data_IF_080868608968
#
_entry.id   IF_080868608968
#
_cell.length_a   1.000
_cell.length_b   1.000
_cell.length_c   1.000
_cell.angle_alpha   90.00
_cell.angle_beta   90.00
_cell.angle_gamma   90.00
#
_symmetry.space_group_name_H-M   'P 1'
#
loop_
_entity.id
_entity.type
_entity.pdbx_description
1 polymer ?
#
# COMPACT_ATOMS: atom_id res chain seq x y z
N UNK A 1 1.46 -17.90 -9.53
CA UNK A 1 2.05 -16.79 -9.86
C UNK A 1 1.43 -16.43 -11.70
N UNK A 2 0.60 -15.71 -12.08
CA UNK A 2 -0.18 -15.40 -13.42
C UNK A 2 -0.22 -13.65 -13.34
N UNK A 3 -0.76 -13.53 -14.88
CA UNK A 3 -1.75 -11.88 -15.20
C UNK A 3 -2.93 -12.26 -15.17
N UNK A 4 -3.73 -11.32 -15.22
CA UNK A 4 -5.03 -10.68 -15.46
C UNK A 4 -5.29 -9.32 -16.54
N UNK A 5 -5.95 -9.69 -17.21
CA UNK A 5 -6.14 -9.29 -18.59
C UNK A 5 -7.33 -8.22 -18.40
N UNK A 6 -6.50 -7.11 -18.01
CA UNK A 6 -8.20 -6.24 -17.30
C UNK A 6 -8.52 -5.46 -18.92
N UNK A 7 -9.89 -4.57 -18.70
CA UNK A 7 -10.86 -4.29 -19.69
C UNK A 7 -10.15 -3.28 -20.56
N UNK A 8 -8.92 -2.43 -20.54
CA UNK A 8 -8.51 -1.37 -21.65
C UNK A 8 -7.85 -2.49 -22.05
N UNK A 9 -6.98 -4.07 -21.74
CA UNK A 9 -6.04 -4.92 -22.20
C UNK A 9 -4.86 -4.62 -21.36
N UNK A 10 -4.35 -3.94 -20.56
CA UNK A 10 -3.40 -3.81 -19.66
C UNK A 10 -3.25 -5.22 -18.97
N UNK A 11 -2.03 -5.77 -19.00
CA UNK A 11 -1.79 -6.83 -18.02
C UNK A 11 -1.26 -6.77 -16.49
N UNK A 12 -2.36 -7.18 -15.62
CA UNK A 12 -1.97 -7.23 -13.95
C UNK A 12 -1.48 -8.63 -13.71
N UNK A 13 -0.18 -8.51 -12.88
CA UNK A 13 0.42 -9.42 -12.84
C UNK A 13 0.36 -9.88 -11.26
N UNK A 14 0.44 -11.07 -10.85
CA UNK A 14 -0.28 -11.61 -9.03
C UNK A 14 0.73 -12.76 -8.99
N UNK A 15 1.09 -12.64 -7.79
CA UNK A 15 1.16 -14.07 -7.36
C UNK A 15 -0.13 -14.65 -6.07
N UNK A 16 -0.20 -15.89 -6.32
CA UNK A 16 -0.86 -16.33 -5.63
C UNK A 16 -0.67 -18.10 -4.79
N UNK A 17 -0.52 -17.94 -3.91
CA UNK A 17 0.10 -18.94 -2.98
C UNK A 17 -0.61 -19.48 -2.17
N UNK A 18 -0.48 -20.90 -1.05
CA UNK A 18 -0.72 -21.59 -0.24
C UNK A 18 -2.34 -22.04 -0.86
N UNK A 19 -3.18 -22.84 -0.03
CA UNK A 19 -4.14 -23.30 -0.35
C UNK A 19 -5.62 -22.60 -1.21
N UNK A 20 -5.98 -23.24 -1.86
CA UNK A 20 -6.96 -22.47 -2.99
C UNK A 20 -8.17 -22.52 -2.08
N UNK A 21 -8.22 -23.20 -1.32
CA UNK A 21 -9.78 -23.47 -0.74
C UNK A 21 -9.37 -22.68 0.50
N UNK A 22 -8.69 -22.07 0.71
CA UNK A 22 -8.09 -21.19 1.84
C UNK A 22 -8.81 -19.94 2.38
N UNK A 23 -8.71 -19.42 4.06
CA UNK A 23 -9.17 -17.80 3.88
C UNK A 23 -8.23 -17.16 3.27
N UNK A 24 -8.41 -16.39 2.05
CA UNK A 24 -7.84 -15.42 1.39
C UNK A 24 -7.57 -14.15 2.06
N UNK A 25 -6.20 -13.68 1.71
CA UNK A 25 -5.48 -12.24 2.18
C UNK A 25 -4.75 -11.61 0.51
N UNK A 26 -5.26 -10.38 0.64
CA UNK A 26 -4.57 -10.07 -0.69
C UNK A 26 -3.82 -8.70 -0.27
N UNK A 27 -2.44 -8.94 -1.10
CA UNK A 27 -1.76 -7.33 -0.71
C UNK A 27 -1.70 -6.75 -1.44
N UNK A 28 -1.44 -5.22 -1.16
CA UNK A 28 -1.27 -4.10 -1.89
C UNK A 28 -0.58 -3.81 -1.16
N UNK A 29 0.13 -3.59 -2.86
CA UNK A 29 1.78 -2.79 -2.35
C UNK A 29 1.96 -1.45 -2.58
N UNK A 30 3.06 -0.39 -1.66
CA UNK A 30 3.37 1.01 -1.50
C UNK A 30 3.76 1.43 -2.67
N UNK A 31 4.29 2.61 -2.92
CA UNK A 31 5.12 3.19 -4.36
C UNK A 31 6.43 3.40 -4.05
N UNK A 32 7.38 3.27 -4.85
CA UNK A 32 7.04 2.59 -5.83
C UNK A 32 7.19 1.28 -6.49
N UNK A 33 7.02 0.27 -5.65
CA UNK A 33 7.24 -0.70 -5.12
C UNK A 33 6.13 -1.91 -5.77
N UNK A 34 6.69 -3.65 -5.58
CA UNK A 34 5.91 -4.49 -6.12
C UNK A 34 5.29 -5.48 -5.13
N UNK A 35 4.40 -6.46 -5.72
CA UNK A 35 4.34 -7.59 -4.69
C UNK A 35 5.55 -8.43 -4.40
N UNK A 36 6.76 -7.88 -4.74
CA UNK A 36 7.99 -8.63 -3.80
C UNK A 36 8.35 -7.87 -2.27
N UNK A 37 7.45 -7.00 -2.11
CA UNK A 37 7.85 -6.45 -0.69
C UNK A 37 6.88 -7.11 0.19
N UNK A 38 5.78 -7.83 0.00
CA UNK A 38 4.86 -8.63 0.97
C UNK A 38 5.44 -10.01 1.02
N UNK A 39 6.83 -10.33 0.19
CA UNK A 39 7.52 -11.74 0.51
C UNK A 39 7.26 -12.50 1.79
N UNK A 40 7.94 -11.61 2.49
CA UNK A 40 7.85 -11.87 3.95
C UNK A 40 6.38 -12.35 5.19
N UNK A 41 5.67 -10.97 4.36
CA UNK A 41 4.34 -11.41 5.02
C UNK A 41 3.47 -12.67 4.18
N UNK A 42 3.80 -12.61 2.85
CA UNK A 42 3.28 -13.93 2.51
C UNK A 42 3.15 -15.22 3.01
N UNK A 43 4.80 -15.38 3.17
CA UNK A 43 5.23 -16.55 3.83
C UNK A 43 4.62 -16.67 5.54
N UNK A 44 4.70 -15.60 5.99
CA UNK A 44 4.41 -15.89 8.08
C UNK A 44 2.82 -16.40 7.21
N UNK A 45 1.95 -15.93 6.58
CA UNK A 45 0.26 -15.77 6.19
C UNK A 45 0.36 -17.59 5.72
N UNK A 46 1.35 -17.77 4.56
CA UNK A 46 1.13 -19.06 4.44
C UNK A 46 1.22 -20.10 5.52
N UNK A 47 2.37 -20.38 5.99
CA UNK A 47 2.69 -21.09 6.94
C UNK A 47 1.67 -20.83 8.56
N UNK A 48 0.84 -20.06 8.73
CA UNK A 48 -0.44 -20.12 8.84
C UNK A 48 -1.75 -20.90 8.23
N UNK A 49 -1.65 -21.45 7.68
CA UNK A 49 -2.62 -21.89 6.81
C UNK A 49 -3.58 -21.22 5.67
N UNK A 50 -3.13 -19.66 5.38
CA UNK A 50 -3.86 -18.70 4.56
C UNK A 50 -3.20 -18.98 2.56
N UNK A 51 -4.61 -18.53 2.19
CA UNK A 51 -3.97 -18.47 0.55
C UNK A 51 -3.91 -16.92 0.28
N UNK A 52 -2.82 -16.69 0.26
CA UNK A 52 -2.10 -14.85 -0.31
C UNK A 52 -1.91 -14.71 -1.59
N UNK A 53 -2.25 -13.67 -1.67
CA UNK A 53 -2.28 -13.07 -2.96
C UNK A 53 -1.55 -11.43 -3.28
N UNK A 54 -0.38 -11.22 -4.05
CA UNK A 54 -0.54 -10.18 -4.38
C UNK A 54 -0.26 -9.83 -5.47
N UNK A 55 -0.61 -8.35 -6.30
CA UNK A 55 -0.35 -8.02 -7.53
C UNK A 55 0.29 -7.16 -7.43
N UNK A 56 1.05 -6.99 -8.38
CA UNK A 56 1.65 -5.54 -8.88
C UNK A 56 0.80 -4.61 -9.40
N UNK A 57 0.63 -3.48 -9.28
CA UNK A 57 -0.24 -2.21 -9.76
C UNK A 57 0.45 -1.80 -11.11
N UNK A 58 -0.84 -1.83 -11.97
CA UNK A 58 -0.55 -0.90 -13.39
C UNK A 58 0.89 -0.17 -13.60
N UNK A 59 1.72 -0.31 -14.46
CA UNK A 59 2.99 0.38 -14.06
C UNK A 59 4.10 0.48 -13.26
N UNK A 60 3.93 -0.73 -12.45
CA UNK A 60 5.23 -1.33 -11.21
C UNK A 60 5.26 -3.13 -11.50
N UNK A 61 6.31 -3.18 -11.17
CA UNK A 61 6.89 -4.65 -10.91
C UNK A 61 6.91 -5.04 -12.46
N UNK A 62 6.01 -6.25 -12.76
CA UNK A 62 5.86 -6.97 -13.23
C UNK A 62 4.59 -7.03 -14.51
N UNK A 63 3.89 -6.22 -13.89
CA UNK A 63 2.44 -5.48 -14.57
C UNK A 63 2.61 -4.68 -15.83
N UNK A 64 2.04 -4.41 -16.72
CA UNK A 64 2.15 -3.61 -18.21
C UNK A 64 2.59 -2.62 -17.76
N UNK A 65 3.59 -1.86 -18.55
CA UNK A 65 3.91 -0.42 -19.00
C UNK A 65 2.60 0.68 -19.55
N UNK A 66 1.84 0.75 -18.76
CA UNK A 66 0.73 1.76 -19.51
C UNK A 66 0.66 2.69 -19.58
N UNK A 67 0.68 3.62 -20.74
CA UNK A 67 0.69 5.10 -20.50
C UNK A 67 -0.16 6.40 -19.75
N UNK A 68 -1.28 5.64 -19.61
CA UNK A 68 -2.83 6.17 -18.92
C UNK A 68 -2.81 5.36 -17.84
N UNK A 69 -3.87 5.72 -16.92
CA UNK A 69 -4.63 5.18 -15.49
C UNK A 69 -3.80 5.28 -14.54
N UNK A 70 -2.90 5.91 -14.11
CA UNK A 70 -2.60 6.25 -13.21
C UNK A 70 -2.72 6.67 -11.91
N UNK A 71 -3.92 6.99 -11.74
CA UNK A 71 -5.21 7.37 -11.26
C UNK A 71 -6.06 6.47 -10.10
N UNK A 72 -6.28 6.88 -8.83
CA UNK A 72 -6.93 5.74 -8.09
C UNK A 72 -8.16 4.86 -8.40
N UNK A 73 -8.72 5.90 -8.92
CA UNK A 73 -10.35 5.05 -9.58
C UNK A 73 -9.67 3.74 -10.76
N UNK A 74 -8.56 3.97 -11.50
CA UNK A 74 -8.13 2.76 -12.33
C UNK A 74 -7.51 1.85 -11.06
N UNK A 75 -6.76 2.09 -10.29
CA UNK A 75 -6.10 0.84 -9.75
C UNK A 75 -7.51 0.29 -8.63
N UNK A 76 -8.26 0.97 -8.32
CA UNK A 76 -8.94 0.32 -7.47
C UNK A 76 -10.35 -0.21 -8.52
N UNK A 77 -10.28 -0.26 -9.79
CA UNK A 77 -10.93 -0.98 -10.94
C UNK A 77 -9.99 -2.22 -11.15
N UNK A 78 -8.27 -1.96 -11.18
CA UNK A 78 -8.67 -3.10 -11.41
C UNK A 78 -8.08 -4.32 -10.44
N UNK A 79 -7.99 -3.37 -9.45
CA UNK A 79 -8.20 -4.31 -8.48
C UNK A 79 -9.29 -5.23 -8.10
N UNK A 80 -10.39 -4.46 -8.35
CA UNK A 80 -11.49 -5.27 -8.56
C UNK A 80 -11.78 -6.29 -9.85
N UNK A 81 -11.38 -6.34 -10.80
CA UNK A 81 -11.44 -6.61 -11.87
C UNK A 81 -10.04 -8.30 -11.90
N UNK A 82 -9.43 -8.50 -10.95
CA UNK A 82 -8.62 -9.49 -10.04
C UNK A 82 -8.57 -9.99 -9.69
N UNK A 83 -9.69 -9.23 -8.33
CA UNK A 83 -10.70 -10.03 -7.63
C UNK A 83 -11.95 -11.17 -8.37
N UNK A 84 -12.58 -10.38 -9.38
CA UNK A 84 -13.26 -11.78 -9.98
C UNK A 84 -12.62 -12.24 -11.04
N UNK A 85 -11.89 -11.92 -10.92
CA UNK A 85 -10.90 -13.40 -12.86
C UNK A 85 -10.26 -14.47 -11.49
N UNK A 86 -10.02 -13.96 -10.10
CA UNK A 86 -9.41 -14.93 -9.61
C UNK A 86 -11.10 -15.69 -8.45
N UNK A 87 -12.03 -15.05 -8.93
CA UNK A 87 -13.39 -15.37 -7.76
C UNK A 87 -13.33 -15.20 -6.29
N UNK A 88 -12.23 -14.33 -5.71
CA UNK A 88 -12.30 -14.09 -4.66
C UNK A 88 -13.53 -13.40 -3.72
N UNK A 89 -13.46 -14.34 -2.77
CA UNK A 89 -14.98 -14.40 -1.81
C UNK A 89 -14.44 -13.68 -0.15
N UNK A 90 -15.15 -13.21 0.25
CA UNK A 90 -15.02 -12.82 1.69
C UNK A 90 -13.03 -12.49 2.02
N UNK A 91 -12.77 -12.03 1.19
CA UNK A 91 -11.11 -11.73 1.19
C UNK A 91 -10.31 -10.73 2.15
N UNK A 92 -9.59 -10.38 3.35
CA UNK A 92 -8.88 -9.36 3.95
C UNK A 92 -8.11 -8.93 2.55
N UNK A 93 -8.00 -7.67 2.96
CA UNK A 93 -6.99 -6.44 1.97
C UNK A 93 -6.46 -5.92 2.90
N UNK A 94 -5.17 -6.33 2.65
CA UNK A 94 -4.10 -5.87 3.43
C UNK A 94 -3.11 -4.49 2.72
N UNK A 95 -3.20 -3.17 2.78
CA UNK A 95 -2.54 -2.44 1.95
C UNK A 95 -1.33 -1.02 2.98
N UNK A 96 -0.64 -1.49 2.36
CA UNK A 96 0.91 -0.26 2.60
C UNK A 96 0.90 0.81 2.13
N UNK A 97 0.87 2.16 2.70
CA UNK A 97 1.22 3.72 2.24
C UNK A 97 0.28 3.45 0.65
N UNK A 98 0.39 4.07 -0.12
CA UNK A 98 -0.38 4.01 -1.13
C UNK A 98 -1.22 2.94 -1.46
N UNK A 99 -0.60 1.71 -1.33
CA UNK A 99 -1.44 0.42 -1.55
C UNK A 99 -2.86 0.30 -0.04
N UNK A 100 -2.50 1.23 0.75
CA UNK A 100 -3.59 1.10 1.80
C UNK A 100 -4.67 2.04 1.16
N UNK A 101 -4.12 3.17 0.22
CA UNK A 101 -5.18 3.85 -0.56
C UNK A 101 -6.12 3.31 -1.69
N UNK A 102 -5.57 2.18 -2.11
CA UNK A 102 -6.10 1.71 -2.81
C UNK A 102 -7.01 0.88 -2.48
N UNK A 103 -6.57 0.06 -1.18
CA UNK A 103 -7.87 -0.85 -0.34
C UNK A 103 -8.88 0.42 -0.29
N UNK A 104 -8.63 1.60 0.37
CA UNK A 104 -9.88 2.02 1.10
C UNK A 104 -10.84 2.54 -0.17
N UNK A 105 -10.07 2.79 -1.42
CA UNK A 105 -10.72 2.99 -2.87
C UNK A 105 -11.69 2.15 -3.25
N UNK A 106 -10.86 0.88 -3.57
CA UNK A 106 -11.68 -0.48 -3.85
C UNK A 106 -12.65 -0.87 -2.88
N UNK A 107 -12.52 -1.11 -1.36
CA UNK A 107 -13.32 -1.66 -0.52
C UNK A 107 -14.73 -0.77 -0.25
N UNK A 108 -14.88 0.28 -0.56
CA UNK A 108 -15.73 2.05 -0.37
C UNK A 108 -16.71 1.18 -1.96
N UNK A 109 -16.06 0.76 -2.65
CA UNK A 109 -16.74 0.07 -3.90
C UNK A 109 -17.10 -1.07 -4.15
N UNK A 110 -16.26 -2.19 -3.52
CA UNK A 110 -16.54 -3.62 -4.05
C UNK A 110 -18.00 -4.08 -3.77
N UNK A 111 -17.84 -5.22 -4.65
CA UNK A 111 -18.68 -6.07 -4.57
C UNK A 111 -19.85 -6.77 -3.19
N UNK A 112 -21.15 -6.81 -2.75
CA UNK A 112 -21.03 -7.48 -1.31
C UNK A 112 -20.46 -8.69 -1.50
N UNK A 113 -19.61 -9.25 -0.42
CA UNK A 113 -19.22 -10.99 -0.20
C UNK A 113 -17.69 -10.90 -0.65
N UNK A 114 -17.24 -9.65 -1.13
CA UNK A 114 -15.43 -10.19 -1.46
C UNK A 114 -14.68 -9.52 -0.67
N UNK A 115 -15.22 -8.63 0.18
CA UNK A 115 -13.94 -8.22 1.34
C UNK A 115 -14.99 -8.50 2.52
N UNK A 116 -13.68 -8.98 3.67
CA UNK A 116 -14.57 -9.10 4.61
C UNK A 116 -13.77 -8.62 5.58
N UNK A 117 -12.82 -8.20 5.62
CA UNK A 117 -12.13 -7.41 6.59
C UNK A 117 -10.87 -6.35 5.85
N UNK A 118 -10.46 -5.81 5.83
CA UNK A 118 -9.38 -4.69 6.09
C UNK A 118 -8.26 -4.10 6.80
N UNK A 119 -7.00 -3.59 6.23
CA UNK A 119 -6.13 -3.30 7.22
C UNK A 119 -5.17 -2.55 6.25
N UNK A 120 -4.90 -1.30 6.83
CA UNK A 120 -4.30 -0.25 5.89
C UNK A 120 -2.74 -0.03 7.13
N UNK A 121 -1.85 -0.04 6.73
CA UNK A 121 -0.67 0.28 7.42
C UNK A 121 0.27 1.38 7.03
N UNK A 122 0.59 2.08 7.65
CA UNK A 122 1.32 3.35 7.18
C UNK A 122 0.62 4.26 5.85
N UNK A 123 -0.76 4.39 6.13
CA UNK A 123 -1.09 4.41 4.50
C UNK A 123 -1.64 5.68 4.81
N UNK A 124 -1.84 6.34 3.20
CA UNK A 124 -1.62 7.97 2.44
C UNK A 124 -3.21 8.24 2.72
N UNK A 125 -4.42 7.68 3.10
CA UNK A 125 -5.61 8.76 3.99
C UNK A 125 -5.83 9.16 5.10
N UNK A 126 -6.27 10.08 4.97
CA UNK A 126 -7.57 10.86 4.11
C UNK A 126 -7.70 11.29 3.05
N UNK A 127 -6.32 11.99 2.96
CA UNK A 127 -5.60 12.70 2.04
C UNK A 127 -4.26 13.54 2.68
N UNK A 128 -3.09 13.61 0.98
CA UNK A 128 -2.07 13.53 2.06
C UNK A 128 -1.64 15.33 2.07
N UNK A 129 -2.10 15.91 0.59
CA UNK A 129 -1.90 16.84 0.29
C UNK A 129 -2.49 18.24 1.06
N UNK A 130 -2.22 19.37 1.60
CA UNK A 130 -2.74 20.40 2.54
C UNK A 130 -3.79 21.07 1.61
N UNK A 131 -5.01 21.33 2.36
CA UNK A 131 -5.81 21.95 1.56
C UNK A 131 -6.91 22.88 2.67
N UNK A 132 -8.24 23.23 2.33
CA UNK A 132 -9.01 23.64 3.26
C UNK A 132 -9.52 22.76 3.94
N UNK A 133 -10.04 21.14 3.08
CA UNK A 133 -10.38 20.15 4.20
C UNK A 133 -9.10 19.30 4.67
N UNK A 134 -8.05 19.84 4.31
CA UNK A 134 -6.76 19.07 4.93
C UNK A 134 -5.83 19.90 5.34
N UNK A 135 -6.22 21.16 6.17
CA UNK A 135 -4.91 21.94 6.70
C UNK A 135 -3.55 21.65 7.45
N UNK A 136 -3.44 20.21 7.51
CA UNK A 136 -2.34 19.87 8.39
C UNK A 136 -1.55 18.88 7.37
N UNK A 137 -2.16 19.05 6.20
CA UNK A 137 -1.67 18.25 4.96
C UNK A 137 0.03 18.68 4.52
N UNK A 138 0.57 18.26 3.71
CA UNK A 138 1.77 18.49 3.32
C UNK A 138 1.69 19.42 2.38
N UNK A 139 2.69 20.52 2.33
CA UNK A 139 2.44 21.12 0.66
C UNK A 139 2.58 20.55 -0.44
N UNK A 140 2.11 21.08 -1.63
CA UNK A 140 2.15 20.36 -2.73
C UNK A 140 3.46 20.67 -3.17
N UNK A 141 4.14 21.47 -2.65
CA UNK A 141 5.81 21.77 -3.48
C UNK A 141 6.21 20.53 -2.84
N UNK A 142 5.93 19.54 -1.96
CA UNK A 142 6.66 18.80 -1.61
C UNK A 142 6.92 17.49 -2.44
N UNK A 143 5.45 17.50 -3.09
CA UNK A 143 4.84 16.57 -3.68
C UNK A 143 5.69 16.65 -5.29
N UNK A 144 5.97 17.89 -5.48
CA UNK A 144 6.48 18.24 -6.98
C UNK A 144 7.84 18.27 -6.84
N UNK A 145 8.40 18.56 -5.51
CA UNK A 145 10.03 18.07 -5.23
C UNK A 145 10.30 16.40 -5.62
N UNK A 146 9.36 15.80 -5.08
CA UNK A 146 9.40 13.92 -5.12
C UNK A 146 9.56 13.94 -6.81
N UNK A 147 8.25 14.41 -7.72
CA UNK A 147 8.72 14.29 -9.33
C UNK A 147 9.82 14.83 -9.65
N UNK A 148 10.19 15.94 -9.55
CA UNK A 148 11.22 16.19 -9.92
C UNK A 148 12.80 15.31 -9.66
N UNK A 149 12.89 15.48 -8.13
CA UNK A 149 13.92 13.69 -7.71
C UNK A 149 13.64 12.76 -8.58
N UNK A 150 12.29 12.11 -9.03
CA UNK A 150 12.16 11.20 -10.00
C UNK A 150 12.96 11.23 -11.38
N UNK A 151 12.39 12.41 -12.11
CA UNK A 151 12.55 13.03 -13.43
C UNK A 151 14.12 13.66 -13.26
N UNK A 152 14.96 14.08 -12.29
CA UNK A 152 16.31 14.17 -12.74
C UNK A 152 17.06 12.53 -12.90
N UNK A 153 17.00 11.75 -11.20
CA UNK A 153 17.52 10.95 -11.35
C UNK A 153 17.18 9.82 -10.31
N UNK A 154 16.24 9.27 -11.10
CA UNK A 154 14.86 8.29 -10.47
C UNK A 154 16.39 7.58 -9.63
N UNK A 155 17.54 6.51 -10.45
CA UNK A 155 18.41 5.51 -9.82
C UNK A 155 18.78 6.11 -8.77
N UNK A 156 19.07 7.16 -8.39
CA UNK A 156 19.62 8.06 -7.18
C UNK A 156 18.53 8.44 -5.94
N UNK A 157 17.74 8.65 -6.42
CA UNK A 157 16.39 9.18 -5.49
C UNK A 157 15.98 7.76 -4.74
N UNK A 158 15.88 6.82 -5.99
CA UNK A 158 15.35 5.57 -5.10
C UNK A 158 16.52 4.73 -4.12
N UNK A 159 17.13 5.30 -4.35
CA UNK A 159 18.74 5.22 -3.24
C UNK A 159 17.85 6.11 -1.95
N UNK A 160 18.24 7.22 -2.09
CA UNK A 160 18.01 8.08 -1.01
C UNK A 160 16.75 7.66 0.05
N UNK A 161 15.59 7.51 -0.88
CA UNK A 161 14.58 7.37 0.19
C UNK A 161 14.62 5.88 1.04
N UNK A 162 15.05 4.85 0.64
CA UNK A 162 15.24 3.90 1.87
C UNK A 162 16.31 3.81 2.42
N UNK A 163 17.49 4.85 2.06
CA UNK A 163 18.78 4.64 3.14
C UNK A 163 17.91 5.95 4.22
N UNK A 164 16.98 6.65 3.90
CA UNK A 164 17.12 7.90 4.92
C UNK A 164 15.41 7.39 5.54
N UNK A 165 14.19 8.72 5.02
CA UNK A 165 12.89 8.65 5.35
C UNK A 165 12.05 7.26 6.00
N UNK A 166 12.13 6.08 4.52
CA UNK A 166 11.63 5.12 4.58
C UNK A 166 11.14 4.18 5.40
N UNK A 167 13.05 4.21 5.83
CA UNK A 167 13.01 2.58 6.93
C UNK A 167 13.57 3.59 8.06
N UNK A 168 13.22 4.71 8.34
CA UNK A 168 14.44 5.46 9.79
C UNK A 168 15.61 5.23 9.88
N UNK A 169 15.91 4.99 8.45
CA UNK A 169 17.70 4.58 8.75
C UNK A 169 18.21 5.71 8.89
N UNK A 170 18.23 6.93 8.48
CA UNK A 170 18.42 8.40 9.29
C UNK A 170 18.33 8.97 10.54
N UNK A 171 18.07 7.88 11.44
CA UNK A 171 17.78 8.36 12.79
C UNK A 171 19.19 7.66 13.47
N UNK A 172 19.20 7.98 14.72
CA UNK A 172 20.61 7.61 15.79
C UNK A 172 20.25 5.93 15.99
N UNK A 173 21.57 5.38 15.78
CA UNK A 173 21.87 3.82 16.17
C UNK A 173 20.81 3.23 15.86
N UNK A 174 20.15 3.43 13.90
CA UNK A 174 19.35 2.45 13.22
C UNK A 174 20.14 1.59 12.83
N UNK A 175 19.75 -0.08 12.96
CA UNK A 175 20.45 -0.89 12.53
C UNK A 175 20.10 -0.98 10.59
N UNK A 176 20.72 0.17 10.28
CA UNK A 176 20.98 -0.20 8.70
C UNK A 176 20.86 -1.41 7.73
N UNK A 177 19.99 -1.89 6.98
CA UNK A 177 20.28 -3.36 6.15
C UNK A 177 19.96 -2.66 4.89
N UNK A 178 21.40 -2.77 4.45
CA UNK A 178 21.46 -2.71 2.90
C UNK A 178 20.73 -3.75 1.82
N UNK A 179 20.43 -4.62 2.42
CA UNK A 179 19.67 -5.64 1.66
C UNK A 179 18.14 -5.29 1.78
N UNK A 180 17.18 -4.18 2.49
CA UNK A 180 16.20 -3.40 2.54
C UNK A 180 16.57 -2.30 1.57
N UNK A 181 17.52 -2.02 1.34
CA UNK A 181 17.60 -0.35 0.69
C UNK A 181 17.85 -0.77 -0.88
N UNK A 182 18.77 -2.18 -1.35
CA UNK A 182 18.92 -2.94 -2.26
C UNK A 182 17.56 -3.25 -3.18
N UNK A 183 17.01 -4.00 -2.09
CA UNK A 183 15.10 -4.75 -2.72
C UNK A 183 14.54 -3.38 -2.97
N UNK A 184 14.18 -2.40 -2.54
CA UNK A 184 13.14 -1.09 -2.39
C UNK A 184 13.81 -0.44 -3.78
N UNK A 185 15.02 -0.16 -4.01
CA UNK A 185 15.52 0.77 -5.18
C UNK A 185 15.38 -0.52 -6.34
N UNK A 186 15.53 -2.04 -6.38
CA UNK A 186 15.27 -3.01 -7.43
C UNK A 186 13.70 -3.10 -7.84
N UNK A 187 12.80 -2.94 -7.00
CA UNK A 187 11.30 -2.68 -6.89
C UNK A 187 11.13 -1.69 -7.74
N UNK A 188 11.55 -0.63 -7.24
CA UNK A 188 11.28 0.61 -7.82
C UNK A 188 12.07 0.77 -9.43
N UNK A 189 13.22 0.34 -9.64
CA UNK A 189 13.47 0.16 -10.84
C UNK A 189 13.26 -0.29 -11.91
N UNK A 190 12.35 -1.66 -11.68
CA UNK A 190 11.56 -2.59 -12.60
C UNK A 190 10.05 -1.32 -12.76
N UNK A 191 9.76 -0.66 -12.48
CA UNK A 191 8.68 -0.24 -12.83
C UNK A 191 8.24 1.01 -14.12
N UNK A 192 7.59 1.42 -14.23
CA UNK A 192 8.08 2.28 -15.29
C UNK A 192 8.10 3.57 -14.65
N UNK A 193 9.04 4.57 -15.29
CA UNK A 193 9.46 6.14 -14.62
C UNK A 193 7.87 6.83 -14.84
N UNK A 194 7.41 7.14 -16.05
CA UNK A 194 5.97 7.78 -16.40
C UNK A 194 4.79 7.28 -14.74
N UNK A 195 4.66 5.75 -14.93
CA UNK A 195 3.76 5.56 -14.11
C UNK A 195 4.06 6.08 -12.61
N UNK A 196 5.05 5.83 -12.05
CA UNK A 196 5.47 6.44 -10.80
C UNK A 196 5.28 7.98 -10.54
N UNK A 197 5.76 8.54 -12.07
CA UNK A 197 5.96 10.27 -12.03
C UNK A 197 4.15 10.43 -11.59
N UNK A 198 2.96 9.97 -12.24
CA UNK A 198 1.96 10.58 -12.43
C UNK A 198 1.17 9.11 -10.95
N UNK A 199 1.77 8.42 -10.40
CA UNK A 199 1.53 7.88 -9.82
C UNK A 199 1.49 8.65 -8.24
N UNK A 200 2.37 9.79 -8.09
CA UNK A 200 2.58 10.30 -7.07
C UNK A 200 1.40 11.40 -6.43
N UNK A 201 0.65 11.96 -7.92
CA UNK A 201 -0.68 12.75 -7.86
C UNK A 201 -1.52 11.70 -7.27
N UNK A 202 -1.81 10.49 -7.74
CA UNK A 202 -3.05 9.63 -6.85
C UNK A 202 -2.58 9.51 -5.88
N UNK A 203 -1.54 9.03 -5.07
CA UNK A 203 -1.49 8.89 -3.68
C UNK A 203 -1.39 10.46 -2.92
N UNK A 204 -0.95 11.46 -3.43
CA UNK A 204 -0.71 12.43 -2.39
C UNK A 204 -2.32 13.48 -3.37
N UNK A 205 -2.86 13.15 -4.18
CA UNK A 205 -4.02 14.74 -3.87
C UNK A 205 -5.40 13.64 -4.21
N UNK A 206 -5.44 12.28 -3.72
CA UNK A 206 -6.82 11.74 -3.97
C UNK A 206 -7.29 12.29 -2.71
N UNK A 207 -8.35 12.52 -2.58
CA UNK A 207 -9.41 12.53 -1.01
C UNK A 207 -10.21 11.22 -0.45
N UNK A 208 -10.07 10.28 0.01
CA UNK A 208 -10.47 9.11 0.33
C UNK A 208 -11.43 9.51 1.78
N UNK A 209 -12.23 10.88 2.01
CA UNK A 209 -12.73 11.31 3.04
C UNK A 209 -14.17 10.57 2.75
N UNK A 210 -14.55 10.69 1.75
CA UNK A 210 -15.61 10.08 1.62
C UNK A 210 -15.68 8.59 1.35
N UNK A 211 -14.56 7.97 0.67
CA UNK A 211 -14.69 6.13 1.36
C UNK A 211 -14.73 5.93 2.58
N UNK A 212 -13.82 6.41 3.13
CA UNK A 212 -13.31 5.86 4.91
C UNK A 212 -14.34 5.79 5.39
N UNK A 213 -15.39 7.22 5.23
CA UNK A 213 -17.06 7.23 5.52
C UNK A 213 -17.73 5.92 4.94
N UNK A 214 -17.74 5.60 4.14
CA UNK A 214 -18.73 4.34 2.96
C UNK A 214 -18.66 2.97 4.27
N UNK A 215 -17.25 2.96 3.84
CA UNK A 215 -16.70 1.33 5.40
C UNK A 215 -17.22 1.08 5.71
N UNK A 216 -18.05 0.02 5.81
CA UNK A 216 -18.47 -0.69 6.91
C UNK A 216 -18.44 -1.83 7.82
N UNK A 217 -16.99 -2.63 6.81
CA UNK A 217 -16.61 -4.04 7.51
C UNK A 217 -15.37 -3.26 8.66
N UNK A 218 -14.90 -4.55 9.41
CA UNK A 218 -13.57 -4.32 10.19
C UNK A 218 -12.67 -3.55 9.76
N UNK A 219 -12.09 -2.71 9.94
CA UNK A 219 -10.24 -1.87 9.37
C UNK A 219 -9.59 -1.69 10.75
N UNK A 220 -8.30 -2.76 10.41
CA UNK A 220 -7.32 -2.45 11.49
C UNK A 220 -6.44 -1.22 10.54
N UNK A 221 -6.28 -0.09 11.49
CA UNK A 221 -5.29 1.06 10.69
C UNK A 221 -3.62 1.00 11.84
N UNK A 222 -3.16 0.79 11.57
CA UNK A 222 -1.51 0.31 11.80
C UNK A 222 -0.22 1.71 11.26
N UNK A 223 0.37 2.29 12.35
CA UNK A 223 0.54 4.08 12.02
C UNK A 223 1.77 3.65 12.80
N UNK A 224 2.79 3.68 12.58
CA UNK A 224 4.46 4.20 13.01
C UNK A 224 4.35 6.15 13.75
N UNK A 225 4.72 6.30 14.87
CA UNK A 225 4.89 7.24 15.07
C UNK A 225 5.99 8.22 14.92
N UNK A 226 7.01 7.65 14.36
CA UNK A 226 8.27 8.42 13.13
C UNK A 226 8.18 7.78 11.43
N UNK A 227 6.81 7.84 11.95
CA UNK A 227 6.76 7.82 9.91
C UNK A 227 7.16 9.20 9.30
N UNK A 228 8.19 9.26 9.21
CA UNK A 228 8.83 10.26 7.54
C UNK A 228 8.15 10.92 6.23
N UNK A 229 7.92 10.07 5.77
CA UNK A 229 6.63 9.87 4.55
C UNK A 229 5.48 9.91 4.79
N UNK A 230 4.57 9.48 5.55
CA UNK A 230 3.37 9.95 5.49
C UNK A 230 2.99 10.21 7.17
N UNK A 231 3.08 11.24 7.39
CA UNK A 231 3.01 11.80 9.12
C UNK A 231 1.82 11.60 9.71
N UNK A 232 1.96 10.57 10.77
CA UNK A 232 1.08 10.33 11.74
C UNK A 232 0.10 10.84 12.01
N UNK A 233 0.24 12.16 12.00
CA UNK A 233 -0.94 13.28 12.95
C UNK A 233 -1.96 13.04 12.16
N UNK A 234 -1.45 13.07 10.69
CA UNK A 234 -2.67 13.58 9.39
C UNK A 234 -3.03 12.38 8.56
N UNK A 235 -2.68 11.34 9.18
CA UNK A 235 -3.02 9.85 8.22
C UNK A 235 -3.83 8.67 9.24
N UNK A 236 -3.02 8.44 10.14
CA UNK A 236 -3.58 6.72 10.86
C UNK A 236 -4.30 7.32 11.86
N UNK A 237 -4.57 8.24 12.43
CA UNK A 237 -5.91 8.78 13.25
C UNK A 237 -7.17 9.26 12.93
N UNK A 238 -6.86 9.86 11.60
CA UNK A 238 -7.83 10.90 11.21
C UNK A 238 -8.60 9.46 10.22
N UNK A 239 -8.01 8.79 9.59
CA UNK A 239 -8.82 7.58 8.88
C UNK A 239 -9.26 6.78 9.76
N UNK A 240 -9.04 6.75 11.06
CA UNK A 240 -9.31 6.11 12.24
C UNK A 240 -11.09 6.55 12.67
N UNK A 241 -10.98 7.81 12.81
CA UNK A 241 -12.14 8.63 12.88
C UNK A 241 -13.31 8.85 12.20
N UNK A 242 -12.70 8.53 10.72
CA UNK A 242 -13.63 8.56 9.57
C UNK A 242 -14.45 7.24 9.21
N UNK A 243 -13.69 6.32 10.15
CA UNK A 243 -14.66 4.52 9.23
C UNK A 243 -15.34 4.24 10.73
N UNK A 244 -15.99 3.35 10.10
CA UNK A 244 -17.51 3.22 11.00
C UNK A 244 -17.21 2.24 11.96
N UNK A 245 -16.11 1.42 11.85
CA UNK A 245 -15.42 0.31 12.55
C UNK A 245 -13.82 -0.18 12.56
N UNK A 246 -13.23 1.04 13.25
CA UNK A 246 -11.83 1.31 13.29
C UNK A 246 -11.28 0.52 14.45
N UNK A 247 -10.13 -0.27 14.14
CA UNK A 247 -9.36 -0.42 15.39
C UNK A 247 -7.81 0.32 14.81
N UNK A 248 -7.42 1.50 15.76
CA UNK A 248 -6.07 2.60 15.44
C UNK A 248 -5.18 1.39 16.32
N UNK A 249 -4.12 0.83 15.96
CA UNK A 249 -2.61 0.54 16.64
C UNK A 249 -1.69 1.40 15.97
N UNK A 250 -1.00 2.14 16.98
CA UNK A 250 0.03 3.04 16.99
C UNK A 250 1.22 1.96 17.51
N UNK A 251 2.21 2.19 16.72
CA UNK A 251 3.50 1.77 17.37
C UNK A 251 4.42 3.04 17.46
N UNK A 252 5.16 2.93 18.38
CA UNK A 252 6.00 4.16 19.49
C UNK A 252 7.23 4.15 18.38
N UNK A 253 7.28 4.92 17.66
CA UNK A 253 9.27 5.68 16.99
C UNK A 253 9.48 4.40 15.73
N UNK A 254 7.91 4.05 15.35
CA UNK A 254 8.32 2.94 14.60
C UNK A 254 8.28 3.69 12.72
N UNK A 255 8.86 3.68 11.62
CA UNK A 255 9.19 4.21 10.70
C UNK A 255 7.58 3.80 9.54
N UNK A 256 7.94 4.24 8.89
CA UNK A 256 7.14 3.52 7.37
C UNK A 256 7.01 2.58 6.99
N UNK A 257 8.64 2.22 6.40
CA UNK A 257 8.43 0.87 6.34
C UNK A 257 8.69 -0.01 7.50
N UNK A 258 7.87 -0.22 8.23
CA UNK A 258 7.73 -1.20 9.64
C UNK A 258 7.60 -2.42 9.22
N UNK A 259 6.86 -2.73 8.02
CA UNK A 259 6.75 -3.87 7.97
C UNK A 259 7.74 -4.91 7.22
N UNK A 260 8.45 -4.12 7.01
CA UNK A 260 9.94 -4.97 6.44
C UNK A 260 10.96 -4.62 7.48
N UNK A 261 10.68 -3.69 8.64
CA UNK A 261 12.15 -3.51 9.68
C UNK A 261 11.56 -4.54 10.81
N UNK A 262 10.37 -4.48 10.95
CA UNK A 262 9.44 -5.04 12.64
C UNK A 262 8.20 -6.26 12.06
N UNK A 263 8.90 -7.25 11.49
CA UNK A 263 7.87 -8.25 10.57
C UNK A 263 7.41 -8.62 11.97
N UNK A 264 8.17 -9.45 12.88
CA UNK A 264 8.02 -9.92 13.99
C UNK A 264 6.76 -9.53 14.84
N UNK A 265 6.54 -7.81 15.10
CA UNK A 265 5.85 -7.52 15.62
C UNK A 265 4.58 -7.28 14.61
N UNK A 266 4.71 -6.96 13.64
CA UNK A 266 3.28 -6.47 13.00
C UNK A 266 2.39 -7.41 12.29
N UNK A 267 3.38 -8.95 11.83
CA UNK A 267 2.65 -9.94 11.19
C UNK A 267 1.33 -10.58 12.04
N UNK A 268 2.08 -10.92 13.52
CA UNK A 268 1.61 -11.64 14.60
C UNK A 268 -0.39 -10.54 15.02
N UNK A 269 0.24 -9.31 15.06
CA UNK A 269 -0.87 -8.07 14.47
C UNK A 269 -1.86 -8.38 13.79
N UNK A 270 -1.52 -8.11 12.63
CA UNK A 270 -2.37 -8.63 11.52
C UNK A 270 -3.01 -9.94 12.01
N UNK A 271 -2.49 -11.26 12.13
CA UNK A 271 -3.33 -12.10 12.29
C UNK A 271 -3.91 -11.94 13.53
N UNK A 272 -3.90 -11.35 14.33
CA UNK A 272 -4.94 -11.53 15.78
C UNK A 272 -5.70 -11.10 15.11
N UNK A 273 -5.69 -9.62 14.36
CA UNK A 273 -7.60 -8.67 13.58
C UNK A 273 -7.79 -10.12 13.00
N UNK A 274 -7.00 -10.47 11.87
CA UNK A 274 -7.76 -11.38 11.06
C UNK A 274 -8.60 -12.57 11.72
N UNK A 275 -8.37 -13.37 12.56
CA UNK A 275 -9.03 -14.53 13.73
C UNK A 275 -9.87 -13.55 14.51
N UNK A 276 -9.91 -12.55 15.10
CA UNK A 276 -10.78 -11.85 15.83
C UNK A 276 -12.39 -11.57 15.11
#
# INVERSE_FOLDING_TARGET
MGTVKVKDGTEIFYKDWGPKDAQVIMFHHGWPLSSDDWDNQMLFFIAQGYRVIAHDRRGHGRSSHSRTGHEMDTYAADVAEVVEALDLKNAVHVGHSTGGGEVVHYVARAKPGRVKKAVIVAAVPPVMVKSEKNPGGLPIEVFDGLRKALADNRAQFYIDVPTGPFYGFNRPNAKVSQGLINNWWHQGMMGAANAHYECIKAWSETDFTEDLKKIEIPVLVMHGTDDQVVPYADAGPLSAKLLKNATLKTYEGYPHGMLSTNPDVLNPDILAFIKA
#
